data_IF_894590784410
#
_entry.id   IF_894590784410
#
_cell.length_a   1.000
_cell.length_b   1.000
_cell.length_c   1.000
_cell.angle_alpha   90.00
_cell.angle_beta   90.00
_cell.angle_gamma   90.00
#
_symmetry.space_group_name_H-M   'P 1'
#
loop_
_entity.id
_entity.type
_entity.pdbx_description
1 polymer ?
#
# COMPACT_ATOMS: atom_id res chain seq x y z
N UNK A 1 15.17 6.87 12.74
CA UNK A 1 15.57 7.15 11.51
C UNK A 1 15.66 8.57 10.64
N UNK A 2 16.11 8.57 9.91
CA UNK A 2 16.00 10.42 9.64
C UNK A 2 14.91 10.47 9.04
N UNK A 3 14.25 12.31 9.53
CA UNK A 3 13.35 12.50 9.23
C UNK A 3 13.55 12.85 7.92
N UNK A 4 12.50 13.09 6.98
CA UNK A 4 12.76 13.89 5.61
C UNK A 4 12.12 15.43 5.75
N UNK A 5 11.31 15.46 6.91
CA UNK A 5 10.80 16.85 6.96
C UNK A 5 12.10 17.65 6.77
N UNK A 6 11.75 18.44 5.88
CA UNK A 6 12.88 19.59 5.40
C UNK A 6 14.48 19.36 5.16
N UNK A 7 14.16 17.84 4.49
CA UNK A 7 15.48 17.00 4.01
C UNK A 7 16.31 17.98 3.17
N UNK A 8 17.31 17.60 3.41
CA UNK A 8 18.38 18.62 1.96
C UNK A 8 18.21 20.25 1.90
N UNK A 9 17.10 20.45 2.83
CA UNK A 9 16.68 22.52 2.28
C UNK A 9 15.98 22.54 1.11
N UNK A 10 15.46 20.78 0.89
CA UNK A 10 14.32 21.12 -0.56
C UNK A 10 12.97 21.51 0.19
N UNK A 11 12.26 22.56 -0.28
CA UNK A 11 11.21 23.01 0.05
C UNK A 11 9.88 22.33 -0.50
N UNK A 12 9.62 20.95 -1.22
CA UNK A 12 8.90 20.06 -1.03
C UNK A 12 8.32 19.15 -0.05
N UNK A 13 9.91 19.16 0.70
CA UNK A 13 10.19 18.07 2.02
C UNK A 13 9.49 18.89 3.42
N UNK A 14 8.95 20.01 3.10
CA UNK A 14 8.41 20.76 4.05
C UNK A 14 7.05 19.74 4.68
N UNK A 15 7.02 19.38 5.92
CA UNK A 15 5.82 18.69 6.70
C UNK A 15 5.50 17.47 6.17
N UNK A 16 7.29 17.06 5.32
CA UNK A 16 6.93 15.57 4.68
C UNK A 16 6.46 14.41 6.18
N UNK A 17 7.38 14.16 6.84
CA UNK A 17 6.53 13.38 8.33
C UNK A 17 5.17 13.66 8.69
N UNK A 18 4.30 14.63 7.94
CA UNK A 18 3.18 14.46 8.56
C UNK A 18 1.91 13.79 8.45
N UNK A 19 2.50 12.40 7.34
CA UNK A 19 1.55 11.80 6.91
C UNK A 19 2.06 10.59 7.77
N UNK A 20 2.93 9.96 7.74
CA UNK A 20 2.86 8.96 8.81
C UNK A 20 3.32 8.86 10.06
N UNK A 21 3.79 10.39 10.47
CA UNK A 21 4.62 10.60 11.93
C UNK A 21 5.97 10.50 11.53
N UNK A 22 6.91 11.38 12.48
CA UNK A 22 7.81 10.96 12.95
C UNK A 22 8.46 9.17 13.05
N UNK A 23 9.95 9.29 12.27
CA UNK A 23 10.07 7.70 12.48
C UNK A 23 9.31 6.44 12.33
N UNK A 24 8.26 7.10 11.22
CA UNK A 24 7.44 5.90 10.36
C UNK A 24 7.64 5.96 8.97
N UNK A 25 8.57 5.82 7.97
CA UNK A 25 8.69 6.81 7.23
C UNK A 25 8.17 5.60 6.34
N UNK A 26 7.50 4.36 6.10
CA UNK A 26 7.00 3.15 5.82
C UNK A 26 5.27 3.30 5.56
N UNK A 27 5.48 3.89 7.26
CA UNK A 27 3.90 3.78 7.49
C UNK A 27 3.50 2.74 8.01
N UNK A 28 4.47 1.42 8.92
CA UNK A 28 3.91 0.16 9.69
C UNK A 28 2.76 0.33 10.38
N UNK A 29 1.48 -0.24 10.52
CA UNK A 29 0.64 -0.10 11.33
C UNK A 29 0.94 -1.06 12.01
N UNK A 30 0.55 -1.27 13.30
CA UNK A 30 0.59 -1.86 14.51
C UNK A 30 -0.38 -2.60 14.87
N UNK A 31 -1.67 -1.81 15.08
CA UNK A 31 -2.99 -1.66 15.88
C UNK A 31 -3.84 -1.54 14.02
N UNK A 32 -4.70 -2.11 14.44
CA UNK A 32 -5.97 -2.24 13.25
C UNK A 32 -7.48 -2.49 13.93
N UNK A 33 -8.44 -1.85 13.40
CA UNK A 33 -9.66 -1.56 13.97
C UNK A 33 -10.22 -2.29 12.78
N UNK A 34 -11.01 -3.71 12.79
CA UNK A 34 -11.55 -4.06 11.94
C UNK A 34 -13.01 -3.58 12.11
N UNK A 35 -14.12 -3.19 10.68
CA UNK A 35 -15.11 -2.63 10.59
C UNK A 35 -15.93 -4.09 10.33
N UNK A 36 -17.18 -3.95 11.45
CA UNK A 36 -18.52 -5.35 10.78
C UNK A 36 -18.93 -4.16 9.61
N UNK A 37 -18.95 -4.83 8.61
CA UNK A 37 -20.01 -4.50 7.15
C UNK A 37 -20.11 -5.68 6.55
N UNK A 38 -21.43 -5.37 5.64
CA UNK A 38 -21.63 -6.21 4.72
C UNK A 38 -20.63 -7.58 4.47
N UNK A 39 -20.66 -8.74 4.64
CA UNK A 39 -19.71 -9.58 4.05
C UNK A 39 -19.26 -9.66 2.73
N UNK A 40 -17.85 -9.25 2.69
CA UNK A 40 -16.77 -9.52 1.84
C UNK A 40 -16.19 -10.51 1.79
N UNK A 41 -17.09 -11.59 0.63
CA UNK A 41 -16.60 -12.73 0.47
C UNK A 41 -15.33 -12.70 -0.81
N UNK A 42 -14.14 -13.16 -0.74
CA UNK A 42 -13.23 -13.40 -1.77
C UNK A 42 -14.00 -13.98 -2.68
N UNK A 43 -13.46 -13.36 -4.83
CA UNK A 43 -14.09 -14.01 -5.54
C UNK A 43 -12.77 -14.82 -6.49
N UNK A 44 -12.75 -16.43 -6.15
CA UNK A 44 -12.06 -16.71 -7.82
C UNK A 44 -12.08 -16.03 -9.21
N UNK A 45 -11.09 -15.49 -9.52
CA UNK A 45 -11.11 -14.41 -10.96
C UNK A 45 -9.63 -14.94 -11.42
N UNK A 46 -9.76 -14.96 -13.12
CA UNK A 46 -8.37 -15.27 -13.47
C UNK A 46 -7.40 -14.29 -13.08
N UNK A 47 -5.98 -14.51 -12.90
CA UNK A 47 -4.88 -14.20 -12.11
C UNK A 47 -4.37 -12.93 -13.64
N UNK A 48 -4.99 -12.88 -14.27
CA UNK A 48 -4.33 -12.65 -15.52
C UNK A 48 -5.42 -11.04 -15.13
N UNK A 49 -6.38 -10.97 -14.70
CA UNK A 49 -7.54 -9.56 -14.38
C UNK A 49 -7.15 -9.13 -13.26
N UNK A 50 -6.23 -9.73 -12.37
CA UNK A 50 -6.08 -9.02 -10.81
C UNK A 50 -4.46 -8.68 -11.57
N UNK A 51 -3.97 -8.88 -12.34
CA UNK A 51 -2.11 -8.66 -12.81
C UNK A 51 -3.09 -7.17 -13.27
N UNK A 52 -4.17 -7.53 -14.59
CA UNK A 52 -4.19 -6.22 -15.10
C UNK A 52 -4.64 -4.86 -14.16
N UNK A 53 -5.43 -4.96 -12.91
CA UNK A 53 -5.51 -4.33 -12.53
C UNK A 53 -4.88 -3.58 -11.53
N UNK A 54 -3.67 -4.30 -10.89
CA UNK A 54 -2.75 -3.89 -10.20
C UNK A 54 -1.41 -3.40 -10.67
N UNK A 55 -1.64 -3.54 -12.28
CA UNK A 55 -0.81 -2.60 -13.42
C UNK A 55 -0.92 -1.71 -13.84
N UNK A 56 -2.40 -1.25 -13.63
CA UNK A 56 -3.20 0.11 -13.49
C UNK A 56 -2.50 0.98 -12.18
N UNK A 57 -2.83 0.38 -11.50
CA UNK A 57 -2.29 1.30 -10.14
C UNK A 57 -1.14 1.31 -9.88
N UNK A 58 -0.31 0.72 -9.92
CA UNK A 58 1.64 0.64 -10.55
C UNK A 58 1.71 1.83 -11.44
N UNK A 59 1.06 2.17 -12.79
CA UNK A 59 0.91 3.41 -13.57
C UNK A 59 0.53 4.15 -13.34
N UNK A 60 -1.27 4.30 -12.46
CA UNK A 60 -0.79 5.46 -11.78
C UNK A 60 -0.35 5.75 -10.47
N UNK A 61 0.39 5.58 -9.71
CA UNK A 61 1.23 5.82 -8.77
C UNK A 61 2.24 6.68 -9.66
N UNK A 62 3.22 6.02 -10.86
CA UNK A 62 4.05 6.79 -11.67
C UNK A 62 3.43 8.14 -12.11
N UNK A 63 2.21 7.93 -12.63
CA UNK A 63 1.65 9.37 -13.13
C UNK A 63 1.13 10.03 -12.05
N UNK A 64 0.63 10.13 -11.11
CA UNK A 64 0.84 10.96 -9.71
C UNK A 64 1.78 11.40 -9.61
N UNK A 65 3.03 11.00 -9.33
CA UNK A 65 4.42 11.14 -9.15
C UNK A 65 5.07 11.95 -10.05
N UNK A 66 4.74 11.57 -10.77
CA UNK A 66 5.66 12.36 -12.36
C UNK A 66 5.09 13.31 -12.47
N UNK A 67 3.42 13.74 -12.33
CA UNK A 67 2.80 14.90 -12.44
C UNK A 67 3.02 15.93 -11.73
N UNK A 68 2.55 15.63 -10.06
CA UNK A 68 2.61 16.28 -9.40
C UNK A 68 3.37 17.08 -8.36
N UNK A 69 4.56 15.77 -8.43
CA UNK A 69 5.99 16.44 -7.59
C UNK A 69 6.92 17.16 -8.36
N UNK A 70 7.65 18.42 -8.30
CA UNK A 70 8.52 18.46 -9.43
C UNK A 70 9.58 18.41 -9.11
N UNK A 71 10.21 18.18 -7.84
CA UNK A 71 11.67 17.69 -7.48
C UNK A 71 11.86 16.62 -7.58
N UNK A 72 13.18 15.81 -8.29
CA UNK A 72 13.41 14.50 -8.52
C UNK A 72 13.51 13.84 -7.10
N UNK A 73 14.53 14.31 -6.26
CA UNK A 73 14.92 13.97 -4.78
C UNK A 73 13.53 13.88 -4.24
N UNK A 74 12.34 14.58 -4.16
CA UNK A 74 10.91 14.27 -3.47
C UNK A 74 10.45 13.33 -4.36
N UNK A 75 10.53 13.12 -5.49
CA UNK A 75 9.95 12.07 -6.44
C UNK A 75 10.38 10.32 -6.01
N UNK A 76 12.13 10.52 -5.55
CA UNK A 76 12.59 9.71 -5.36
C UNK A 76 12.11 8.97 -4.30
N UNK A 77 12.02 10.19 -3.21
CA UNK A 77 11.72 9.25 -1.81
C UNK A 77 10.47 9.25 -1.54
N UNK A 78 9.22 9.77 -1.91
CA UNK A 78 7.95 9.55 -2.33
C UNK A 78 7.77 7.96 -2.52
N UNK A 79 8.34 7.80 -3.64
CA UNK A 79 8.11 6.39 -4.17
C UNK A 79 8.70 5.42 -3.97
N UNK A 80 10.13 5.61 -3.17
CA UNK A 80 10.66 5.14 -1.95
C UNK A 80 9.54 4.26 -1.05
N UNK A 81 9.05 5.46 -0.53
CA UNK A 81 7.87 5.32 0.87
C UNK A 81 6.55 4.83 0.26
N UNK A 82 6.27 4.66 -1.14
CA UNK A 82 5.22 3.75 -1.76
C UNK A 82 5.73 2.61 -1.57
N UNK A 83 6.86 2.04 -2.44
CA UNK A 83 7.17 0.94 -2.23
C UNK A 83 6.40 0.01 -1.01
N UNK A 84 8.03 0.83 -0.05
CA UNK A 84 8.13 0.23 1.51
C UNK A 84 6.80 0.14 2.21
N UNK A 85 6.03 1.06 1.75
CA UNK A 85 4.33 0.74 2.54
C UNK A 85 3.75 -0.43 2.00
N UNK A 86 3.81 -0.31 0.79
CA UNK A 86 3.09 -1.83 -0.22
C UNK A 86 3.68 -2.86 0.51
N UNK A 87 5.27 -3.26 0.83
CA UNK A 87 5.66 -4.25 1.80
C UNK A 87 5.27 -4.94 2.89
N UNK A 88 4.30 -3.71 3.48
CA UNK A 88 3.97 -4.47 4.75
C UNK A 88 2.63 -5.56 4.83
N UNK A 89 2.18 -5.22 3.58
CA UNK A 89 0.90 -6.60 3.11
C UNK A 89 1.56 -7.63 3.23
N UNK A 90 3.01 -8.30 2.55
CA UNK A 90 3.93 -9.25 2.61
C UNK A 90 4.04 -10.36 3.92
N UNK A 91 3.91 -9.30 4.94
CA UNK A 91 4.08 -10.38 5.81
C UNK A 91 2.35 -10.55 7.00
N UNK A 92 1.20 -9.53 6.18
CA UNK A 92 0.08 -9.41 6.42
C UNK A 92 -0.23 -10.86 5.80
N UNK A 93 -0.47 -11.15 4.18
CA UNK A 93 -0.70 -12.23 3.51
C UNK A 93 0.11 -13.54 4.43
N UNK A 94 1.93 -13.90 4.65
CA UNK A 94 2.30 -14.64 5.39
C UNK A 94 1.45 -14.57 6.85
N UNK A 95 0.75 -13.77 7.36
CA UNK A 95 0.27 -13.98 9.03
C UNK A 95 1.34 -13.73 10.03
N UNK A 96 2.03 -12.67 9.92
CA UNK A 96 3.42 -12.73 10.66
C UNK A 96 3.40 -11.55 11.15
N UNK A 97 2.82 -10.61 10.35
CA UNK A 97 2.61 -9.03 10.89
C UNK A 97 1.68 -8.78 12.60
N UNK A 98 1.19 -9.88 13.02
CA UNK A 98 0.05 -9.62 14.12
C UNK A 98 -1.21 -8.86 13.92
N UNK A 99 -1.52 -8.46 12.45
CA UNK A 99 -2.60 -7.80 12.08
C UNK A 99 -3.44 -8.82 10.88
N UNK A 100 -4.72 -8.20 10.47
CA UNK A 100 -4.88 -9.38 9.68
C UNK A 100 -5.17 -8.65 7.86
N UNK A 101 -5.14 -9.34 7.88
CA UNK A 101 -4.76 -9.59 5.86
C UNK A 101 -6.47 -9.00 5.32
N UNK A 102 -6.31 -7.69 5.26
CA UNK A 102 -7.99 -6.82 4.52
C UNK A 102 -6.97 -5.11 3.68
N UNK A 103 -7.85 -4.32 3.80
CA UNK A 103 -7.56 -3.13 3.49
C UNK A 103 -8.48 -1.97 4.01
N UNK A 104 -7.90 -0.95 4.48
CA UNK A 104 -8.81 0.25 4.94
C UNK A 104 -10.06 0.80 3.88
N UNK A 105 -10.94 0.39 4.23
CA UNK A 105 -12.17 1.00 3.47
C UNK A 105 -12.51 2.18 2.86
N UNK A 106 -11.90 2.96 4.18
CA UNK A 106 -11.93 4.43 4.31
C UNK A 106 -10.96 5.27 3.03
N UNK A 107 -10.16 4.24 3.28
CA UNK A 107 -8.91 5.44 2.42
C UNK A 107 -9.09 4.61 0.74
N UNK A 108 -9.07 3.59 0.53
CA UNK A 108 -10.01 2.80 -0.75
C UNK A 108 -11.01 4.02 -1.60
N UNK A 109 -11.92 4.18 -0.77
CA UNK A 109 -12.96 4.65 -1.47
C UNK A 109 -12.61 6.11 -1.89
N UNK A 110 -11.46 6.15 -1.54
CA UNK A 110 -11.07 7.87 -2.80
C UNK A 110 -11.02 7.72 -3.82
N UNK A 111 -10.40 6.18 -4.09
CA UNK A 111 -10.11 5.67 -5.36
C UNK A 111 -10.84 6.85 -6.78
N UNK A 112 -12.05 7.03 -6.89
CA UNK A 112 -12.79 7.93 -7.85
C UNK A 112 -12.55 9.37 -7.64
N UNK A 113 -11.72 10.27 -6.48
CA UNK A 113 -10.92 11.39 -6.79
C UNK A 113 -9.97 11.71 -7.03
N UNK A 114 -9.03 10.46 -7.86
CA UNK A 114 -8.03 10.54 -8.03
C UNK A 114 -8.03 11.49 -9.73
N UNK A 115 -9.20 12.01 -10.09
CA UNK A 115 -8.83 12.69 -11.63
C UNK A 115 -10.06 13.58 -11.40
N UNK A 116 -10.26 14.24 -11.88
CA UNK A 116 -11.30 15.42 -12.52
C UNK A 116 -12.07 15.33 -13.52
N UNK A 117 -13.15 15.72 -13.66
CA UNK A 117 -14.22 15.01 -14.56
C UNK A 117 -13.37 15.55 -16.27
N UNK A 118 -12.59 16.23 -15.81
CA UNK A 118 -12.03 16.17 -17.20
C UNK A 118 -10.64 14.94 -17.90
N UNK A 119 -10.66 14.54 -16.59
CA UNK A 119 -9.56 13.23 -17.00
C UNK A 119 -8.22 14.15 -16.26
N UNK A 120 -8.30 14.82 -15.92
CA UNK A 120 -6.92 15.64 -15.67
C UNK A 120 -6.64 14.78 -14.13
N UNK A 121 -5.08 14.49 -13.33
CA UNK A 121 -5.11 14.16 -12.23
C UNK A 121 -5.83 15.49 -11.33
N UNK A 122 -6.27 15.12 -10.23
CA UNK A 122 -7.05 16.12 -9.23
C UNK A 122 -5.73 16.38 -8.53
N UNK A 123 -6.00 17.87 -8.13
CA UNK A 123 -4.91 18.65 -6.65
C UNK A 123 -5.50 18.85 -5.74
N UNK A 124 -6.93 18.08 -5.45
CA UNK A 124 -7.40 17.79 -3.93
C UNK A 124 -7.15 17.65 -2.74
N UNK A 125 -7.17 17.96 -1.63
CA UNK A 125 -6.43 17.20 -0.93
C UNK A 125 -7.42 16.19 -0.27
N UNK A 126 -7.23 14.96 -0.19
CA UNK A 126 -8.02 13.62 0.01
C UNK A 126 -8.77 14.03 1.64
N UNK A 127 -8.33 14.70 2.72
CA UNK A 127 -8.77 14.63 3.43
C UNK A 127 -8.42 13.80 5.02
N UNK A 128 -7.50 12.86 4.36
CA UNK A 128 -6.59 11.64 5.10
C UNK A 128 -5.30 12.14 5.45
N UNK A 129 -4.45 11.55 6.34
CA UNK A 129 -3.07 11.04 6.57
C UNK A 129 -2.96 9.60 7.10
N UNK A 130 -1.49 9.47 6.39
CA UNK A 130 -0.67 8.15 6.52
C UNK A 130 -1.45 7.10 8.45
N UNK A 131 -1.66 8.16 8.91
CA UNK A 131 -2.10 7.90 10.42
C UNK A 131 -3.03 7.23 10.34
N UNK A 132 -4.24 7.41 9.62
CA UNK A 132 -5.50 6.88 9.26
C UNK A 132 -5.69 5.77 8.79
N UNK A 133 -4.54 5.05 8.22
CA UNK A 133 -4.51 3.85 7.41
C UNK A 133 -4.70 2.79 8.88
N UNK A 134 -5.67 2.12 8.79
CA UNK A 134 -5.71 0.24 9.92
C UNK A 134 -6.95 1.13 10.29
N UNK A 135 -7.26 1.62 10.00
CA UNK A 135 -8.81 2.11 11.42
C UNK A 135 -10.50 2.09 11.03
N UNK A 136 -10.16 1.76 9.37
CA UNK A 136 -11.47 1.13 9.06
C UNK A 136 -11.36 0.09 8.21
N UNK A 137 -11.01 -1.17 8.89
CA UNK A 137 -10.07 -2.47 7.81
C UNK A 137 -11.29 -3.90 7.92
N UNK A 138 -11.37 -3.69 6.09
CA UNK A 138 -12.48 -4.93 5.68
C UNK A 138 -11.56 -5.71 5.46
N UNK A 139 -11.88 -7.31 6.10
CA UNK A 139 -10.95 -8.25 6.22
C UNK A 139 -12.11 -9.25 5.53
N UNK A 140 -11.69 -9.68 4.12
CA UNK A 140 -12.38 -10.54 3.31
C UNK A 140 -12.36 -11.83 3.70
N UNK A 141 -13.77 -12.44 3.80
CA UNK A 141 -14.04 -14.01 3.99
C UNK A 141 -13.56 -14.56 2.94
N UNK A 142 -13.97 -16.31 3.36
CA UNK A 142 -13.90 -17.39 2.08
C UNK A 142 -12.65 -17.50 1.57
N UNK A 143 -11.55 -16.96 1.88
CA UNK A 143 -10.12 -17.47 1.61
C UNK A 143 -9.99 -18.66 2.16
N UNK A 144 -9.03 -19.74 1.30
CA UNK A 144 -8.52 -21.33 1.42
C UNK A 144 -7.52 -20.93 2.80
N UNK A 145 -7.21 -20.10 3.50
CA UNK A 145 -6.02 -20.25 4.21
C UNK A 145 -6.71 -21.59 5.64
N UNK A 146 -5.07 -22.42 5.92
CA UNK A 146 -5.31 -23.38 7.20
C UNK A 146 -4.37 -23.40 7.91
N UNK A 147 -4.47 -23.10 9.29
CA UNK A 147 -3.44 -22.60 10.43
C UNK A 147 -2.84 -23.62 10.57
N UNK A 148 -3.01 -24.75 10.36
CA UNK A 148 -1.72 -26.20 9.87
C UNK A 148 -1.01 -25.95 8.86
N UNK A 149 -1.02 -25.62 7.74
CA UNK A 149 -0.52 -26.01 6.62
C UNK A 149 -0.25 -24.91 5.79
N UNK A 150 -0.81 -23.71 5.95
CA UNK A 150 -0.52 -22.62 4.93
C UNK A 150 0.56 -22.01 4.96
N UNK A 151 0.94 -21.97 6.22
CA UNK A 151 2.27 -21.51 7.04
C UNK A 151 3.33 -21.96 6.20
N UNK A 152 3.57 -22.90 6.06
CA UNK A 152 5.05 -23.31 5.11
C UNK A 152 4.68 -22.89 3.51
N UNK A 153 3.13 -23.84 3.25
CA UNK A 153 3.16 -23.38 1.60
C UNK A 153 2.94 -22.17 1.14
N UNK A 154 2.40 -20.93 1.87
CA UNK A 154 2.86 -19.34 1.45
C UNK A 154 4.30 -19.01 1.86
N UNK A 155 5.15 -19.45 2.52
CA UNK A 155 6.35 -19.08 2.85
C UNK A 155 6.99 -19.64 1.63
N UNK A 156 6.99 -20.69 1.10
CA UNK A 156 7.45 -21.18 -0.01
C UNK A 156 7.40 -20.59 -0.81
N UNK A 157 6.01 -20.30 -1.43
CA UNK A 157 5.41 -19.16 -2.80
C UNK A 157 5.93 -18.21 -2.31
N UNK A 158 6.24 -17.42 -0.94
CA UNK A 158 6.44 -16.11 -1.12
C UNK A 158 8.60 -16.01 -1.24
N UNK A 159 9.07 -16.90 -0.76
CA UNK A 159 10.59 -17.30 -1.10
C UNK A 159 10.97 -17.94 -2.81
N UNK A 160 9.76 -18.42 -3.33
CA UNK A 160 10.26 -18.47 -4.81
C UNK A 160 9.70 -17.26 -5.38
N UNK A 161 8.84 -16.49 -5.37
CA UNK A 161 8.09 -15.02 -5.66
C UNK A 161 9.97 -14.22 -5.52
N UNK A 162 9.83 -14.32 -4.40
CA UNK A 162 11.58 -13.27 -4.17
C UNK A 162 12.56 -13.60 -4.80
N UNK A 163 12.57 -15.22 -5.01
CA UNK A 163 13.62 -15.50 -5.87
C UNK A 163 13.76 -15.10 -7.32
N UNK A 164 12.23 -15.07 -7.87
CA UNK A 164 11.94 -15.05 -9.25
C UNK A 164 12.24 -12.90 -9.35
N UNK A 165 11.71 -12.63 -8.52
CA UNK A 165 12.08 -11.02 -8.62
C UNK A 165 13.20 -10.46 -8.41
N UNK A 166 14.31 -10.87 -7.88
CA UNK A 166 15.60 -10.70 -8.15
C UNK A 166 16.91 -11.40 -8.69
N UNK A 167 15.80 -11.99 -9.60
CA UNK A 167 16.56 -12.94 -10.90
C UNK A 167 17.91 -14.04 -10.57
N UNK A 168 17.04 -14.52 -9.21
CA UNK A 168 18.14 -15.75 -8.16
C UNK A 168 17.26 -16.57 -8.50
N UNK A 169 17.26 -17.91 -9.56
CA UNK A 169 16.91 -19.15 -9.42
C UNK A 169 16.98 -19.81 -8.07
N UNK A 170 15.39 -20.24 -7.89
CA UNK A 170 15.12 -21.15 -6.13
C UNK A 170 16.31 -22.59 -6.61
#
# INVERSE_FOLDING_TARGET
YPSFDNWGGISSFSGFDNFYGVDNFSGVVSDQVVVEQQEVVCQAVSIEVVQQKLLVLQEMAKQIITEQVCDVETQTVVFQQFLSSCSHFSSDLLRTSGVQVGYDSDIVSHYGSFYNADGSLSTSDLGFSGSDVGKSVVVPSGSNWNSATSPASVGNAFNAALSAANGTSA
#
